data_IF_439361584448
#
_entry.id   IF_439361584448
#
_cell.length_a   1.000
_cell.length_b   1.000
_cell.length_c   1.000
_cell.angle_alpha   90.00
_cell.angle_beta   90.00
_cell.angle_gamma   90.00
#
_symmetry.space_group_name_H-M   'P 1'
#
loop_
_entity.id
_entity.type
_entity.pdbx_description
1 polymer ?
#
# COMPACT_ATOMS: atom_id res chain seq x y z
N UNK A 1 22.02 -13.93 58.33
CA UNK A 1 22.41 -13.80 57.02
C UNK A 1 22.47 -13.10 56.16
N UNK A 2 24.23 -13.07 55.40
CA UNK A 2 24.47 -11.68 54.62
C UNK A 2 23.07 -10.95 53.53
N UNK A 3 23.67 -9.65 53.35
CA UNK A 3 22.68 -8.67 52.33
C UNK A 3 23.67 -9.53 51.19
N UNK A 4 23.12 -9.01 49.71
CA UNK A 4 23.87 -8.70 48.90
C UNK A 4 22.74 -8.05 47.21
N UNK A 5 23.25 -6.31 47.81
CA UNK A 5 22.31 -6.16 46.07
C UNK A 5 23.71 -6.03 45.16
N UNK A 6 22.76 -6.52 44.10
CA UNK A 6 23.84 -6.27 42.53
C UNK A 6 23.07 -5.83 41.44
N UNK A 7 23.48 -4.41 41.17
CA UNK A 7 23.35 -4.09 39.54
C UNK A 7 24.54 -4.23 38.84
N UNK A 8 23.52 -4.97 37.72
CA UNK A 8 24.57 -4.83 36.51
C UNK A 8 23.88 -4.73 35.16
N UNK A 9 24.55 -3.77 34.34
CA UNK A 9 24.15 -2.84 33.44
C UNK A 9 24.53 -4.23 31.92
N UNK A 10 23.13 -3.49 30.95
CA UNK A 10 23.31 -3.90 29.77
C UNK A 10 23.91 -5.12 29.10
N UNK A 11 22.94 -5.55 28.54
CA UNK A 11 23.19 -5.68 27.10
C UNK A 11 22.09 -5.83 26.53
N UNK A 12 21.64 -4.76 25.29
CA UNK A 12 20.73 -4.73 24.38
C UNK A 12 20.44 -5.77 23.39
N UNK A 13 19.28 -6.56 23.97
CA UNK A 13 18.77 -7.58 23.27
C UNK A 13 18.45 -7.15 22.09
N UNK A 14 19.13 -6.62 21.00
CA UNK A 14 17.90 -5.82 19.76
C UNK A 14 17.03 -7.57 19.60
N UNK A 15 15.57 -7.36 19.91
CA UNK A 15 14.87 -7.89 19.53
C UNK A 15 14.82 -8.10 18.09
N UNK A 16 14.96 -9.03 17.19
CA UNK A 16 15.22 -9.09 15.80
C UNK A 16 13.75 -9.75 15.71
N UNK A 17 12.26 -8.69 15.58
CA UNK A 17 11.17 -9.53 15.13
C UNK A 17 11.69 -9.36 13.72
N UNK A 18 11.34 -10.81 13.05
CA UNK A 18 11.16 -11.14 12.25
C UNK A 18 10.17 -10.67 11.59
N UNK A 19 10.28 -9.95 10.46
CA UNK A 19 9.05 -10.11 9.54
C UNK A 19 9.14 -10.56 8.71
N UNK A 20 7.44 -11.65 9.06
CA UNK A 20 6.65 -12.83 8.50
C UNK A 20 5.92 -12.46 7.24
N UNK A 21 5.72 -10.98 7.00
CA UNK A 21 4.96 -10.59 5.92
C UNK A 21 5.60 -10.61 4.81
N UNK A 22 5.69 -11.86 4.09
CA UNK A 22 5.95 -12.14 2.38
C UNK A 22 4.44 -12.38 1.85
N UNK A 23 4.24 -11.55 0.68
CA UNK A 23 3.14 -11.09 0.00
C UNK A 23 2.09 -12.93 -0.36
N UNK A 24 1.21 -13.10 0.19
CA UNK A 24 1.04 -14.25 -0.53
C UNK A 24 -0.53 -13.26 -1.57
N UNK A 25 0.36 -13.85 -2.78
CA UNK A 25 -0.60 -13.53 -4.02
C UNK A 25 -2.54 -14.16 -3.88
N UNK A 26 -3.50 -12.97 -4.03
CA UNK A 26 -4.82 -13.34 -4.37
C UNK A 26 -5.34 -13.42 -5.64
N UNK A 27 -5.66 -14.60 -5.55
CA UNK A 27 -6.15 -15.52 -6.92
C UNK A 27 -7.70 -14.87 -7.00
N UNK A 28 -8.26 -14.11 -8.16
CA UNK A 28 -9.44 -14.44 -8.45
C UNK A 28 -9.83 -13.56 -9.81
N UNK A 29 -10.48 -13.89 -10.99
CA UNK A 29 -11.15 -12.99 -11.94
C UNK A 29 -12.13 -12.06 -10.98
N UNK A 30 -11.29 -10.43 -11.67
CA UNK A 30 -12.24 -9.39 -11.41
C UNK A 30 -12.72 -8.57 -13.08
N UNK A 31 -14.00 -9.16 -13.16
CA UNK A 31 -14.49 -7.96 -14.50
C UNK A 31 -14.10 -6.48 -13.75
N UNK A 32 -13.70 -5.70 -14.78
CA UNK A 32 -13.04 -4.57 -15.32
C UNK A 32 -14.48 -3.94 -14.96
N UNK A 33 -14.95 -3.33 -13.77
CA UNK A 33 -15.34 -1.97 -13.72
C UNK A 33 -14.20 -1.14 -13.76
N UNK A 34 -14.99 0.35 -14.58
CA UNK A 34 -13.88 1.15 -15.17
C UNK A 34 -13.66 1.52 -13.95
N UNK A 35 -12.55 1.82 -13.44
CA UNK A 35 -12.13 2.34 -12.23
C UNK A 35 -11.62 3.92 -12.96
N UNK A 36 -12.45 4.75 -12.48
CA UNK A 36 -12.20 5.99 -12.42
C UNK A 36 -11.30 7.12 -11.86
N UNK A 37 -9.96 7.30 -12.68
CA UNK A 37 -9.10 8.00 -11.69
C UNK A 37 -9.77 9.21 -12.15
N UNK A 38 -10.33 9.62 -9.87
CA UNK A 38 -10.83 10.96 -9.91
C UNK A 38 -9.77 12.00 -10.43
N UNK A 39 -10.36 12.93 -10.91
CA UNK A 39 -10.02 14.11 -10.70
C UNK A 39 -8.85 14.50 -9.95
N UNK A 40 -7.56 14.61 -9.88
CA UNK A 40 -6.93 15.67 -8.36
C UNK A 40 -7.59 17.30 -8.95
N UNK A 41 -8.58 17.59 -8.13
CA UNK A 41 -8.69 19.10 -8.24
C UNK A 41 -7.79 19.93 -7.45
N UNK A 42 -7.17 19.54 -6.69
CA UNK A 42 -6.25 20.16 -5.84
C UNK A 42 -5.14 20.73 -6.73
N UNK A 43 -4.41 21.67 -6.87
CA UNK A 43 -3.66 22.14 -7.86
C UNK A 43 -2.36 22.16 -6.83
N UNK A 44 -2.25 21.46 -5.61
CA UNK A 44 -1.08 21.29 -4.87
C UNK A 44 -0.14 21.00 -5.87
N UNK A 45 0.91 21.55 -5.84
CA UNK A 45 2.57 20.77 -6.39
C UNK A 45 2.61 19.31 -6.00
N UNK A 46 2.99 18.56 -6.70
CA UNK A 46 3.91 17.46 -6.26
C UNK A 46 4.85 17.38 -5.70
N UNK A 47 5.07 16.95 -4.16
CA UNK A 47 5.90 16.89 -3.33
C UNK A 47 7.04 15.19 -3.51
N UNK A 48 8.16 15.65 -3.48
CA UNK A 48 8.75 14.75 -4.24
C UNK A 48 9.96 14.29 -2.88
N UNK A 49 10.00 13.08 -2.40
CA UNK A 49 10.80 12.20 -1.26
C UNK A 49 11.86 11.41 -1.57
N UNK A 50 13.02 11.31 -1.34
CA UNK A 50 14.20 10.45 -1.26
C UNK A 50 13.70 8.68 -1.56
N UNK A 51 13.81 7.88 -1.90
CA UNK A 51 13.48 6.66 -1.66
C UNK A 51 14.40 5.91 -0.24
N UNK A 52 15.36 6.34 -0.74
CA UNK A 52 17.01 5.94 0.37
C UNK A 52 16.92 4.19 0.29
N UNK A 53 17.09 4.05 1.44
CA UNK A 53 17.50 2.29 1.39
C UNK A 53 15.96 1.86 1.91
N UNK A 54 15.52 0.74 0.67
CA UNK A 54 14.54 -0.12 0.39
C UNK A 54 14.87 -1.58 0.77
N UNK A 55 14.57 -2.29 1.76
CA UNK A 55 14.44 -3.24 2.23
C UNK A 55 16.17 -4.01 1.55
N UNK A 56 17.17 -3.34 2.25
CA UNK A 56 18.09 -3.76 2.25
C UNK A 56 18.70 -3.20 0.12
N UNK A 57 18.06 -2.90 -0.42
CA UNK A 57 18.46 -1.81 -1.74
C UNK A 57 18.83 -0.44 -1.74
N UNK A 58 20.16 0.02 -1.71
CA UNK A 58 19.85 1.53 -2.20
C UNK A 58 19.12 2.40 -3.24
N UNK A 59 18.41 2.68 -3.11
CA UNK A 59 17.55 3.55 -4.26
C UNK A 59 17.98 5.21 -3.97
N UNK A 60 18.43 5.69 -3.17
CA UNK A 60 18.95 6.90 -2.95
C UNK A 60 19.24 8.33 -4.34
N UNK A 61 19.06 7.34 -4.94
CA UNK A 61 19.01 8.01 -6.90
C UNK A 61 18.41 8.34 -7.45
N UNK A 62 16.55 8.14 -6.44
CA UNK A 62 15.14 7.88 -6.97
C UNK A 62 14.50 8.77 -6.56
N UNK A 63 13.72 9.74 -6.39
CA UNK A 63 12.54 9.73 -5.44
C UNK A 63 11.24 10.02 -6.23
N UNK A 64 10.27 9.62 -5.04
CA UNK A 64 8.89 9.77 -5.14
C UNK A 64 8.21 10.93 -4.89
N UNK A 65 6.97 10.87 -5.96
CA UNK A 65 6.20 12.08 -5.76
C UNK A 65 4.88 11.56 -5.00
N UNK A 66 4.28 12.57 -4.52
CA UNK A 66 3.03 12.20 -3.73
C UNK A 66 2.15 11.72 -4.98
N UNK A 67 1.82 12.05 -6.14
CA UNK A 67 1.12 11.32 -6.84
C UNK A 67 1.51 9.28 -7.41
N UNK A 68 2.27 9.30 -7.48
CA UNK A 68 2.90 8.09 -7.35
C UNK A 68 4.01 8.16 -8.80
N UNK A 69 4.36 9.60 -8.51
CA UNK A 69 5.37 9.47 -9.58
C UNK A 69 6.97 9.09 -9.10
N UNK A 70 7.77 7.96 -10.28
CA UNK A 70 9.01 7.79 -9.69
C UNK A 70 9.93 8.54 -10.47
N UNK A 71 10.98 9.20 -10.14
CA UNK A 71 12.01 10.02 -11.41
C UNK A 71 13.41 9.41 -10.52
N UNK A 72 14.30 9.78 -11.32
CA UNK A 72 15.70 10.13 -10.92
C UNK A 72 15.67 11.61 -10.37
N UNK A 73 16.73 11.64 -9.60
CA UNK A 73 16.97 13.19 -9.45
C UNK A 73 17.25 13.68 -9.90
N UNK A 74 16.83 14.92 -10.66
CA UNK A 74 17.15 16.16 -11.29
C UNK A 74 16.60 15.54 -12.28
N UNK A 75 16.24 14.10 -13.01
CA UNK A 75 15.72 14.28 -14.18
C UNK A 75 14.13 14.93 -14.41
N UNK A 76 14.01 15.22 -15.42
CA UNK A 76 12.80 15.58 -16.22
C UNK A 76 11.43 14.63 -16.55
N UNK A 77 12.42 13.53 -16.65
CA UNK A 77 10.89 12.69 -17.17
C UNK A 77 10.88 11.30 -15.84
N UNK A 78 9.65 10.62 -15.84
CA UNK A 78 9.17 10.14 -14.79
C UNK A 78 9.96 8.49 -14.87
N UNK A 79 10.29 7.70 -14.23
CA UNK A 79 10.42 5.92 -14.82
C UNK A 79 8.84 5.70 -15.13
N UNK A 80 9.17 5.05 -16.68
CA UNK A 80 8.00 4.13 -16.76
C UNK A 80 7.61 3.24 -15.87
N UNK A 81 6.04 3.10 -15.50
CA UNK A 81 5.67 1.97 -15.10
C UNK A 81 4.85 1.10 -15.67
N UNK A 82 4.95 -0.26 -14.79
CA UNK A 82 4.57 -1.36 -15.65
C UNK A 82 3.24 -1.99 -14.87
N UNK A 83 2.38 -2.30 -16.03
CA UNK A 83 0.85 -2.84 -15.13
C UNK A 83 1.38 -4.50 -15.23
N UNK A 84 0.88 -5.05 -14.05
CA UNK A 84 0.97 -6.33 -13.89
C UNK A 84 -0.25 -6.80 -13.34
N UNK A 85 -0.65 -8.16 -13.07
CA UNK A 85 -2.09 -8.68 -13.33
C UNK A 85 -2.18 -8.33 -11.78
N UNK A 86 -3.83 -8.24 -12.39
CA UNK A 86 -5.00 -7.46 -11.23
C UNK A 86 -4.38 -5.58 -10.98
N UNK A 87 -3.81 -5.19 -12.83
CA UNK A 87 -4.25 -3.61 -12.43
C UNK A 87 -2.79 -3.02 -11.53
N UNK A 88 -2.33 -3.90 -10.57
CA UNK A 88 -1.08 -2.94 -9.64
C UNK A 88 0.10 -2.59 -10.81
N UNK A 89 0.35 -1.40 -10.19
CA UNK A 89 1.63 -1.24 -10.81
C UNK A 89 3.12 -1.35 -10.35
N UNK A 90 3.96 -1.49 -10.95
CA UNK A 90 5.73 -1.92 -11.00
C UNK A 90 6.46 -1.02 -11.33
N UNK A 91 7.55 -0.67 -10.68
CA UNK A 91 8.43 0.69 -11.23
C UNK A 91 9.81 -0.52 -11.55
N UNK A 92 10.54 0.01 -12.66
CA UNK A 92 12.12 -1.32 -12.45
C UNK A 92 13.07 0.12 -11.72
N UNK A 93 13.46 -0.42 -10.95
CA UNK A 93 14.04 0.26 -10.45
C UNK A 93 16.17 0.06 -10.18
N UNK A 94 16.92 0.82 -10.88
CA UNK A 94 18.36 0.06 -10.62
C UNK A 94 19.55 0.28 -9.68
N UNK A 95 20.12 -0.74 -8.83
CA UNK A 95 20.92 -0.07 -8.35
C UNK A 95 22.15 -1.16 -8.02
N UNK A 96 23.28 -1.13 -7.88
CA UNK A 96 24.21 -1.94 -8.18
C UNK A 96 24.51 -2.63 -9.25
N UNK A 97 24.01 -1.93 -10.36
CA UNK A 97 24.08 -2.59 -11.89
C UNK A 97 23.01 -3.45 -12.06
N UNK A 98 21.72 -3.95 -10.67
CA UNK A 98 20.89 -4.88 -10.94
C UNK A 98 19.53 -3.99 -10.89
N UNK A 99 18.89 -4.47 -12.08
CA UNK A 99 17.52 -3.54 -12.26
C UNK A 99 16.22 -4.70 -11.34
N UNK A 100 15.51 -4.26 -10.14
CA UNK A 100 14.43 -4.78 -9.86
C UNK A 100 13.13 -4.41 -10.25
N UNK A 101 12.42 -4.92 -9.89
CA UNK A 101 11.18 -4.49 -9.96
C UNK A 101 9.93 -3.98 -8.75
N UNK A 102 10.03 -3.19 -8.44
CA UNK A 102 9.50 -3.23 -6.74
C UNK A 102 8.23 -2.83 -6.77
N UNK A 103 7.12 -2.83 -6.03
CA UNK A 103 5.27 -2.46 -6.13
C UNK A 103 5.28 -0.69 -6.04
N UNK A 104 4.99 -0.24 -6.69
CA UNK A 104 4.66 1.43 -6.33
C UNK A 104 3.90 1.23 -4.73
N UNK A 105 3.01 1.10 -4.71
CA UNK A 105 2.23 1.55 -3.71
C UNK A 105 2.62 0.93 -2.14
N UNK A 106 3.35 -0.07 -2.63
CA UNK A 106 4.29 -0.08 -1.24
C UNK A 106 5.41 0.90 -1.10
N UNK A 107 6.15 1.21 -1.83
CA UNK A 107 6.66 2.35 -1.57
C UNK A 107 6.14 3.63 -1.29
N UNK A 108 5.16 4.00 -1.75
CA UNK A 108 4.30 5.00 -1.31
C UNK A 108 3.55 5.12 -0.18
N UNK A 109 3.02 3.83 0.58
CA UNK A 109 3.05 3.65 1.69
C UNK A 109 3.69 3.63 2.84
N UNK A 110 4.83 3.35 2.25
CA UNK A 110 6.00 3.17 3.42
C UNK A 110 6.83 4.56 3.65
N UNK A 111 6.73 5.59 2.54
CA UNK A 111 7.05 6.39 2.95
C UNK A 111 6.76 7.80 3.17
N UNK A 112 5.20 7.82 2.31
CA UNK A 112 4.36 8.86 2.95
C UNK A 112 3.25 8.51 3.77
N UNK A 113 3.14 7.28 4.29
CA UNK A 113 2.52 6.53 4.98
C UNK A 113 2.64 6.06 6.27
N UNK A 114 3.92 5.80 6.72
CA UNK A 114 4.98 5.61 7.44
C UNK A 114 4.34 5.03 9.69
N UNK A 115 3.42 6.45 9.66
CA UNK A 115 3.06 6.38 10.84
C UNK A 115 1.41 5.32 11.01
N UNK A 116 0.96 4.85 10.01
CA UNK A 116 0.22 4.31 10.05
C UNK A 116 0.22 2.87 10.35
N UNK A 117 1.46 2.73 9.70
CA UNK A 117 1.86 0.96 9.57
C UNK A 117 2.17 0.52 11.13
N UNK A 118 1.26 -0.70 11.20
CA UNK A 118 1.62 -1.46 12.77
C UNK A 118 1.75 -2.66 12.23
N UNK A 119 2.14 -3.42 13.57
CA UNK A 119 2.44 -5.03 13.41
C UNK A 119 1.04 -5.74 12.72
N UNK A 120 -0.25 -5.60 13.24
CA UNK A 120 -1.42 -6.02 12.62
C UNK A 120 -1.92 -5.25 11.32
N UNK A 121 -1.42 -3.61 11.12
CA UNK A 121 -1.69 -3.20 9.89
C UNK A 121 -0.77 -3.37 8.66
N UNK A 122 -0.33 -4.23 8.05
CA UNK A 122 1.38 -4.36 7.10
C UNK A 122 0.77 -4.49 5.72
N UNK A 123 -0.73 -4.62 5.73
CA UNK A 123 -1.32 -4.60 3.75
C UNK A 123 -1.55 -3.52 3.28
N UNK A 124 -1.31 -3.09 2.66
CA UNK A 124 -1.55 -1.74 1.92
C UNK A 124 -2.73 -2.07 0.94
N UNK A 125 -3.86 -1.58 0.62
CA UNK A 125 -5.11 -1.67 0.17
C UNK A 125 -5.29 -0.13 -0.72
N UNK A 126 -5.95 -0.36 -1.49
CA UNK A 126 -6.05 1.01 -1.78
C UNK A 126 -7.73 1.34 -2.17
N UNK A 127 -8.27 2.55 -1.19
CA UNK A 127 -9.46 2.68 -0.98
C UNK A 127 -10.45 3.22 -2.25
N UNK A 128 -10.19 3.67 -3.18
CA UNK A 128 -10.47 3.65 -4.23
C UNK A 128 -11.12 2.39 -5.48
N UNK A 129 -10.60 1.17 -4.72
CA UNK A 129 -10.21 0.32 -5.81
C UNK A 129 -9.77 -0.11 -6.87
N UNK A 130 -9.21 1.18 -7.19
CA UNK A 130 -8.14 1.35 -8.65
C UNK A 130 -6.33 0.76 -8.64
N UNK A 131 -6.09 -0.16 -8.81
CA UNK A 131 -5.08 -0.90 -8.07
C UNK A 131 -3.60 0.16 -8.74
N UNK A 132 -4.12 1.21 -10.02
CA UNK A 132 -3.06 1.70 -10.71
C UNK A 132 -2.93 2.97 -10.07
N UNK A 133 -3.85 3.36 -9.36
CA UNK A 133 -4.03 4.73 -8.61
C UNK A 133 -3.13 4.61 -7.41
N UNK A 134 -1.79 5.02 -7.65
CA UNK A 134 -0.79 5.24 -6.24
C UNK A 134 -0.74 6.62 -5.86
N UNK A 135 -1.55 7.11 -5.81
CA UNK A 135 -1.63 8.03 -5.18
C UNK A 135 -1.87 8.40 -3.27
N UNK A 136 -0.94 8.71 -2.95
CA UNK A 136 -1.08 9.00 -1.43
C UNK A 136 -2.47 8.81 -0.71
N UNK A 137 -3.10 9.75 -1.34
CA UNK A 137 -5.00 9.41 -0.64
C UNK A 137 -5.89 8.44 -1.54
N UNK A 138 -4.97 7.81 -1.93
CA UNK A 138 -5.89 6.13 -2.73
C UNK A 138 -5.67 5.20 -1.62
N UNK A 139 -4.12 5.48 -1.03
CA UNK A 139 -3.68 3.78 -0.13
C UNK A 139 -3.85 4.59 1.56
N UNK A 140 -4.59 3.11 1.48
CA UNK A 140 -3.98 2.81 3.37
C UNK A 140 -3.32 1.64 4.11
N UNK A 141 -2.84 1.77 5.55
CA UNK A 141 -2.95 0.36 5.57
C UNK A 141 -4.18 -0.40 6.56
N UNK A 142 -3.87 -1.71 6.28
CA UNK A 142 -5.07 -2.24 6.30
C UNK A 142 -4.60 -4.10 7.31
N UNK A 143 -5.10 -4.71 7.99
CA UNK A 143 -5.05 -5.47 8.50
C UNK A 143 -5.33 -6.80 7.03
N UNK A 144 -4.93 -8.11 7.82
CA UNK A 144 -5.23 -9.02 7.04
C UNK A 144 -6.32 -9.66 6.41
N UNK A 145 -7.22 -9.57 7.38
CA UNK A 145 -8.37 -9.58 7.37
C UNK A 145 -9.31 -8.74 7.35
N UNK A 146 -9.02 -7.62 7.57
CA UNK A 146 -9.78 -6.09 6.38
C UNK A 146 -9.67 -6.10 4.77
N UNK A 147 -7.85 -6.36 4.44
CA UNK A 147 -7.77 -6.85 3.31
C UNK A 147 -8.50 -8.01 2.26
N UNK A 148 -8.76 -9.30 3.11
CA UNK A 148 -9.89 -10.18 2.67
C UNK A 148 -11.24 -9.70 2.51
N UNK A 149 -11.26 -9.04 3.10
CA UNK A 149 -13.09 -8.05 3.58
C UNK A 149 -13.01 -7.36 1.91
N UNK A 150 -11.90 -6.30 2.22
CA UNK A 150 -12.39 -5.67 1.07
C UNK A 150 -11.76 -6.37 0.10
N UNK A 151 -11.30 -7.40 -0.51
CA UNK A 151 -11.00 -8.31 -1.84
C UNK A 151 -12.10 -8.79 -2.19
N UNK A 152 -13.34 -9.20 -1.44
CA UNK A 152 -14.27 -9.80 -1.48
C UNK A 152 -15.68 -9.42 -1.62
N UNK A 153 -15.58 -8.04 -0.68
CA UNK A 153 -16.95 -7.44 -0.66
C UNK A 153 -17.50 -6.89 -2.00
N UNK A 154 -18.81 -7.66 -2.65
CA UNK A 154 -19.02 -7.33 -3.55
C UNK A 154 -20.82 -6.68 -2.58
N UNK A 155 -21.55 -5.11 -3.56
CA UNK A 155 -23.04 -4.83 -3.09
C UNK A 155 -24.03 -6.42 -3.43
N UNK A 156 -24.98 -6.13 -2.63
CA UNK A 156 -25.90 -7.22 -2.81
C UNK A 156 -27.27 -6.81 -2.98
N UNK A 157 -27.96 -7.00 -4.19
CA UNK A 157 -29.32 -7.04 -4.05
C UNK A 157 -30.50 -7.77 -3.86
N UNK A 158 -31.36 -7.18 -3.00
CA UNK A 158 -32.36 -8.41 -2.53
C UNK A 158 -34.07 -7.90 -3.43
N UNK A 159 -34.40 -9.05 -3.26
CA UNK A 159 -35.59 -8.87 -3.89
C UNK A 159 -36.32 -9.24 -3.04
N UNK A 160 -37.57 -8.17 -2.76
CA UNK A 160 -38.68 -8.47 -2.00
C UNK A 160 -39.62 -9.21 -2.48
N UNK A 161 -40.23 -10.24 -2.52
CA UNK A 161 -40.84 -11.31 -2.78
C UNK A 161 -42.37 -10.78 -2.76
N UNK A 162 -42.61 -9.77 -2.14
CA UNK A 162 -44.25 -9.38 -2.07
C UNK A 162 -44.61 -8.01 -2.89
N UNK A 163 -43.27 -7.24 -3.23
CA UNK A 163 -43.60 -6.41 -3.93
C UNK A 163 -43.22 -6.16 -5.56
N UNK A 164 -42.00 -7.30 -5.48
CA UNK A 164 -41.38 -7.51 -6.44
C UNK A 164 -40.11 -6.45 -6.62
N UNK A 165 -39.91 -5.48 -5.62
CA UNK A 165 -38.86 -4.37 -5.20
C UNK A 165 -37.36 -5.21 -5.55
N UNK A 166 -36.49 -4.68 -5.93
CA UNK A 166 -35.13 -4.76 -5.63
C UNK A 166 -34.34 -3.60 -4.45
N UNK A 167 -33.74 -3.58 -3.65
CA UNK A 167 -32.86 -3.11 -2.78
C UNK A 167 -31.67 -3.65 -2.62
N UNK A 168 -30.64 -2.04 -3.01
CA UNK A 168 -29.56 -2.29 -3.02
C UNK A 168 -28.84 -2.45 -1.58
N UNK A 169 -27.90 -3.31 -0.92
CA UNK A 169 -27.28 -3.02 -0.21
C UNK A 169 -25.88 -2.91 -0.55
N UNK A 170 -25.36 -1.73 -0.08
CA UNK A 170 -23.82 -1.13 -0.09
C UNK A 170 -23.02 -2.27 0.29
N UNK A 171 -22.15 -2.55 -0.36
CA UNK A 171 -20.76 -3.66 0.37
C UNK A 171 -20.05 -3.03 1.43
N UNK A 172 -19.34 -3.73 2.48
CA UNK A 172 -18.58 -3.30 3.77
C UNK A 172 -17.83 -2.47 2.88
N UNK A 173 -17.03 -2.57 1.55
CA UNK A 173 -16.09 -2.10 0.98
C UNK A 173 -16.32 -0.16 0.83
N UNK A 174 -18.03 0.20 0.37
CA UNK A 174 -18.46 1.34 0.57
C UNK A 174 -18.85 2.24 1.60
N UNK A 175 -18.50 1.29 3.11
CA UNK A 175 -19.01 1.83 3.96
C UNK A 175 -17.59 2.89 4.21
N UNK A 176 -17.02 3.67 3.98
CA UNK A 176 -16.27 4.96 3.90
C UNK A 176 -16.22 5.83 5.31
N UNK A 177 -16.15 4.78 6.63
CA UNK A 177 -16.16 5.33 8.00
C UNK A 177 -16.38 4.93 9.00
N UNK A 178 -15.81 3.46 9.38
CA UNK A 178 -15.65 2.82 10.79
C UNK A 178 -14.15 2.90 11.07
#
# INVERSE_FOLDING_TARGET
MQVSVRVAMRRSFLHTTQCTCRQFFCVHHFDRHDCERTKDTNNYRETFVLIGNYFGKDYSTYEVGSKGHIRRIGARDHVALSKVAFGYTRVGLTTNNQKTQESVHIIMAILFKSAEYTADRCFVDHINGCHWDNRVSSLRWVTPKENAIFANGRPVSVQHKDTGAFELFDSINNLSGL
#
